data_IF_413315423250
#
_entry.id   IF_413315423250
#
_cell.length_a   1.000
_cell.length_b   1.000
_cell.length_c   1.000
_cell.angle_alpha   90.00
_cell.angle_beta   90.00
_cell.angle_gamma   90.00
#
_symmetry.space_group_name_H-M   'P 1'
#
loop_
_entity.id
_entity.type
_entity.pdbx_description
1 polymer ?
#
# COMPACT_ATOMS: atom_id res chain seq x y z
N UNK A 1 0.77 34.56 -17.66
CA UNK A 1 -0.30 33.40 -17.45
C UNK A 1 0.67 32.57 -16.33
N UNK A 2 0.35 32.35 -15.03
CA UNK A 2 0.59 32.15 -14.14
C UNK A 2 0.63 30.49 -14.36
N UNK A 3 1.91 29.68 -13.46
CA UNK A 3 2.30 28.39 -13.38
C UNK A 3 1.35 27.58 -12.66
N UNK A 4 0.29 26.59 -12.69
CA UNK A 4 -0.43 26.28 -12.00
C UNK A 4 0.56 25.36 -10.80
N UNK A 5 0.48 25.37 -9.94
CA UNK A 5 0.91 24.56 -8.84
C UNK A 5 -0.28 23.82 -8.68
N UNK A 6 0.24 21.90 -9.45
CA UNK A 6 -0.18 20.84 -8.72
C UNK A 6 0.42 20.51 -7.75
N UNK A 7 0.06 20.98 -6.39
CA UNK A 7 -0.07 20.79 -5.18
C UNK A 7 -0.57 19.14 -4.97
N UNK A 8 0.16 18.11 -5.34
CA UNK A 8 -0.12 16.80 -5.34
C UNK A 8 0.32 16.51 -3.77
N UNK A 9 -1.08 17.03 -2.92
CA UNK A 9 -1.04 17.32 -1.99
C UNK A 9 -1.27 15.47 -1.85
N UNK A 10 0.06 14.37 -1.44
CA UNK A 10 -0.02 13.26 -1.01
C UNK A 10 -0.70 13.34 0.53
N UNK A 11 -2.14 13.49 0.61
CA UNK A 11 -2.67 12.97 1.95
C UNK A 11 -1.99 11.37 2.26
N UNK A 12 -1.27 11.43 3.51
CA UNK A 12 -1.34 9.92 3.66
C UNK A 12 -2.84 9.41 4.09
N UNK A 13 -3.38 8.34 3.17
CA UNK A 13 -4.41 7.98 3.25
C UNK A 13 -4.62 7.00 4.28
N UNK A 14 -5.49 7.88 5.47
CA UNK A 14 -5.46 7.51 6.95
C UNK A 14 -5.73 6.36 6.85
N UNK A 15 -4.70 5.94 7.91
CA UNK A 15 -4.57 4.65 8.36
C UNK A 15 -5.87 4.73 9.15
N UNK A 16 -6.96 3.83 8.51
CA UNK A 16 -8.11 3.50 9.30
C UNK A 16 -8.00 2.37 9.81
N UNK A 17 -7.17 2.43 11.18
CA UNK A 17 -7.74 1.86 12.06
C UNK A 17 -8.64 1.73 12.17
N UNK A 18 -8.75 -0.26 12.06
CA UNK A 18 -9.82 -0.76 12.03
C UNK A 18 -11.01 -0.30 13.26
N UNK A 19 -11.82 0.70 13.10
CA UNK A 19 -12.34 0.78 14.46
C UNK A 19 -13.87 -0.38 14.27
N UNK A 20 -13.13 -1.37 15.09
CA UNK A 20 -14.42 -2.17 15.26
C UNK A 20 -14.68 -1.86 16.36
N UNK A 21 -16.01 -0.89 15.91
CA UNK A 21 -16.82 -0.13 16.88
C UNK A 21 -18.23 0.29 15.65
N UNK A 22 -19.49 -0.69 15.35
CA UNK A 22 -20.17 -0.10 14.90
C UNK A 22 -20.90 -0.83 14.37
N UNK A 23 -20.03 -1.32 12.95
CA UNK A 23 -20.39 -2.46 11.67
C UNK A 23 -20.33 -3.83 12.28
N UNK A 24 -21.22 -4.75 13.18
CA UNK A 24 -21.20 -6.02 13.21
C UNK A 24 -21.36 -6.87 11.90
N UNK A 25 -20.39 -7.49 11.20
CA UNK A 25 -20.36 -8.38 9.94
C UNK A 25 -21.51 -9.56 10.50
N UNK A 26 -21.28 -10.27 11.67
CA UNK A 26 -22.09 -11.41 11.87
C UNK A 26 -22.92 -10.95 13.39
N UNK A 27 -24.11 -11.85 13.44
CA UNK A 27 -24.97 -11.55 14.54
C UNK A 27 -25.46 -12.99 14.87
N UNK A 28 -26.49 -13.30 16.02
CA UNK A 28 -27.08 -14.54 16.31
C UNK A 28 -28.19 -14.59 15.11
N UNK A 29 -29.06 -13.71 14.28
CA UNK A 29 -29.98 -13.62 12.98
C UNK A 29 -29.17 -14.11 11.59
N UNK A 30 -28.10 -13.78 11.64
CA UNK A 30 -27.45 -13.88 10.21
C UNK A 30 -25.96 -15.09 10.20
N UNK A 31 -26.43 -15.67 11.40
CA UNK A 31 -24.58 -16.56 11.34
C UNK A 31 -24.60 -17.28 10.23
N UNK A 32 -25.64 -17.92 9.91
CA UNK A 32 -25.66 -18.89 8.62
C UNK A 32 -25.17 -18.76 7.19
N UNK A 33 -25.96 -17.13 6.74
CA UNK A 33 -25.49 -15.94 5.77
C UNK A 33 -24.08 -15.79 5.51
N UNK A 34 -23.84 -15.39 6.99
CA UNK A 34 -22.50 -14.73 7.04
C UNK A 34 -21.54 -16.40 6.74
N UNK A 35 -21.89 -16.92 7.31
CA UNK A 35 -20.59 -18.51 6.69
C UNK A 35 -20.82 -18.92 5.54
N UNK A 36 -22.18 -18.86 4.48
CA UNK A 36 -22.30 -19.09 3.16
C UNK A 36 -21.02 -18.14 2.27
N UNK A 37 -21.28 -17.13 3.00
CA UNK A 37 -20.74 -15.61 2.13
C UNK A 37 -19.23 -15.60 2.14
N UNK A 38 -18.76 -16.01 3.72
CA UNK A 38 -17.26 -16.19 4.41
C UNK A 38 -16.77 -17.51 2.83
N UNK A 39 -17.39 -18.53 3.43
CA UNK A 39 -17.27 -19.70 2.55
C UNK A 39 -16.85 -19.27 0.80
N UNK A 40 -17.98 -18.33 0.06
CA UNK A 40 -18.15 -18.26 -0.95
C UNK A 40 -16.83 -17.41 -1.48
N UNK A 41 -16.96 -16.08 -0.48
CA UNK A 41 -15.03 -15.32 -0.36
C UNK A 41 -13.95 -15.64 -0.73
N UNK A 42 -14.01 -16.98 0.66
CA UNK A 42 -12.74 -17.64 0.70
C UNK A 42 -12.18 -18.52 -0.75
N UNK A 43 -13.41 -19.03 -1.45
CA UNK A 43 -13.10 -19.75 -2.70
C UNK A 43 -12.75 -18.60 -3.92
N UNK A 44 -13.16 -17.53 -3.66
CA UNK A 44 -13.02 -16.46 -4.15
C UNK A 44 -11.61 -15.66 -4.41
N UNK A 45 -11.09 -15.73 -3.32
CA UNK A 45 -9.55 -15.72 -2.64
C UNK A 45 -8.58 -16.28 -3.00
N UNK A 46 -9.10 -17.69 -3.76
CA UNK A 46 -7.98 -19.28 -3.60
C UNK A 46 -8.10 -19.76 -2.82
N UNK A 47 -8.47 -19.62 -1.00
CA UNK A 47 -8.72 -20.63 0.02
C UNK A 47 -9.10 -21.70 0.12
N UNK A 48 -9.18 -22.82 0.45
CA UNK A 48 -9.68 -24.06 0.47
C UNK A 48 -10.80 -23.63 1.01
N UNK A 49 -11.98 -24.56 0.28
CA UNK A 49 -13.35 -23.98 0.53
C UNK A 49 -14.55 -24.96 0.57
N UNK A 50 -14.78 -24.90 2.25
CA UNK A 50 -15.96 -25.75 2.94
C UNK A 50 -15.88 -25.84 4.37
N UNK A 51 -15.70 -24.45 4.66
CA UNK A 51 -15.46 -24.36 6.38
C UNK A 51 -17.06 -25.01 7.36
N UNK A 52 -17.23 -25.47 7.50
CA UNK A 52 -18.16 -25.86 8.32
C UNK A 52 -18.08 -24.93 10.02
N UNK A 53 -18.57 -24.06 9.83
CA UNK A 53 -18.01 -23.09 11.07
C UNK A 53 -19.16 -23.65 12.38
N UNK A 54 -20.32 -24.35 11.98
CA UNK A 54 -20.89 -24.92 13.05
C UNK A 54 -20.39 -26.45 13.30
N UNK A 55 -19.72 -27.20 12.71
CA UNK A 55 -18.91 -28.55 12.91
C UNK A 55 -18.57 -28.34 14.31
N UNK A 56 -18.99 -29.56 15.07
CA UNK A 56 -18.53 -30.43 16.38
C UNK A 56 -17.62 -31.20 16.42
N UNK A 57 -16.57 -31.83 15.19
CA UNK A 57 -16.12 -32.59 14.84
C UNK A 57 -14.61 -31.99 14.71
N UNK A 58 -13.83 -32.80 15.43
CA UNK A 58 -12.18 -32.39 15.00
C UNK A 58 -12.10 -32.29 13.85
N UNK A 59 -12.34 -32.76 12.74
CA UNK A 59 -12.15 -32.85 11.41
C UNK A 59 -12.18 -31.35 10.70
N UNK A 60 -13.50 -30.89 10.73
CA UNK A 60 -14.13 -29.56 10.32
C UNK A 60 -13.39 -28.67 11.56
N UNK A 61 -13.18 -28.59 12.46
CA UNK A 61 -12.53 -27.65 13.34
C UNK A 61 -10.85 -27.36 12.80
N UNK A 62 -10.02 -28.51 12.59
CA UNK A 62 -8.98 -28.25 11.73
C UNK A 62 -9.22 -27.69 10.97
N UNK A 63 -9.71 -27.55 9.87
CA UNK A 63 -10.01 -27.15 8.25
C UNK A 63 -10.10 -25.85 8.58
N UNK A 64 -10.94 -25.33 9.27
CA UNK A 64 -11.48 -23.93 9.78
C UNK A 64 -10.32 -23.43 10.48
N UNK A 65 -9.13 -24.00 11.54
CA UNK A 65 -7.91 -23.44 11.70
C UNK A 65 -7.26 -23.52 10.67
N UNK A 66 -6.65 -24.30 10.09
CA UNK A 66 -5.89 -24.05 9.22
C UNK A 66 -6.10 -22.99 7.99
N UNK A 67 -7.58 -22.80 7.86
CA UNK A 67 -7.50 -21.66 6.68
C UNK A 67 -7.32 -20.03 7.30
N UNK A 68 -7.55 -20.10 8.77
CA UNK A 68 -7.60 -19.08 9.54
C UNK A 68 -5.66 -18.72 9.60
N UNK A 69 -5.30 -19.53 9.90
CA UNK A 69 -3.67 -19.90 9.58
C UNK A 69 -2.83 -19.24 8.39
N UNK A 70 -3.67 -19.68 7.10
CA UNK A 70 -3.54 -19.56 5.98
C UNK A 70 -3.74 -17.97 5.31
N UNK A 71 -5.14 -17.30 6.45
CA UNK A 71 -5.46 -16.09 6.26
C UNK A 71 -4.29 -15.07 7.01
N UNK A 72 -3.78 -15.38 7.73
CA UNK A 72 -2.86 -14.37 9.08
C UNK A 72 -1.05 -14.89 8.17
N UNK A 73 -1.14 -15.80 7.81
CA UNK A 73 -0.18 -15.68 7.07
C UNK A 73 0.47 -15.23 5.64
N UNK A 74 -0.80 -15.02 5.05
CA UNK A 74 -0.87 -13.96 3.56
C UNK A 74 -1.38 -12.49 3.97
N UNK A 75 -1.74 -12.38 5.45
CA UNK A 75 -1.76 -10.73 5.67
C UNK A 75 -0.44 -10.39 5.97
N UNK A 76 0.41 -11.33 6.78
CA UNK A 76 1.74 -10.88 7.00
C UNK A 76 2.77 -10.29 5.79
N UNK A 77 2.43 -11.56 4.93
CA UNK A 77 3.42 -11.30 3.69
C UNK A 77 3.11 -10.20 3.12
N UNK A 78 1.56 -10.05 3.04
CA UNK A 78 1.01 -8.78 2.56
C UNK A 78 1.69 -7.33 3.14
N UNK A 79 1.65 -7.35 4.34
CA UNK A 79 2.31 -6.47 5.23
C UNK A 79 3.48 -6.16 4.69
N UNK A 80 4.27 -7.10 4.84
CA UNK A 80 5.96 -7.08 4.43
C UNK A 80 6.19 -6.44 3.41
N UNK A 81 5.25 -7.00 2.18
CA UNK A 81 5.64 -6.51 1.14
C UNK A 81 5.17 -4.98 0.93
N UNK A 82 3.83 -4.62 1.22
CA UNK A 82 3.74 -3.36 1.38
C UNK A 82 5.25 -1.62 2.01
N UNK A 83 5.63 -2.95 3.29
CA UNK A 83 6.52 -2.14 3.76
C UNK A 83 7.96 -2.00 3.08
N UNK A 84 8.24 -3.19 2.61
CA UNK A 84 9.11 -3.12 1.38
C UNK A 84 9.28 -2.18 0.43
N UNK A 85 8.16 -2.10 -0.26
CA UNK A 85 7.68 -1.06 -1.26
C UNK A 85 7.75 0.43 -1.13
N UNK A 86 7.13 0.56 0.56
CA UNK A 86 6.87 1.88 1.04
C UNK A 86 8.51 2.57 0.93
N UNK A 87 9.49 1.47 1.51
CA UNK A 87 11.10 1.90 2.17
C UNK A 87 11.41 1.96 0.47
N UNK A 88 11.05 1.16 -0.70
CA UNK A 88 12.05 1.52 -1.48
C UNK A 88 11.30 3.03 -2.47
N UNK A 89 10.41 3.25 -2.41
CA UNK A 89 9.79 4.39 -2.92
C UNK A 89 9.92 5.52 -1.93
N UNK A 90 10.59 5.69 -0.59
CA UNK A 90 11.05 6.65 0.10
C UNK A 90 12.99 6.79 -0.56
N UNK A 91 13.66 5.77 -0.98
CA UNK A 91 14.51 6.14 -1.25
C UNK A 91 14.52 6.66 -2.66
N UNK A 92 13.62 6.51 -3.45
CA UNK A 92 13.38 7.10 -4.69
C UNK A 92 13.15 8.25 -4.81
N UNK A 93 12.32 8.57 -3.52
CA UNK A 93 12.23 10.48 -2.95
C UNK A 93 13.13 11.06 -2.87
N UNK A 94 13.71 10.50 -2.34
CA UNK A 94 15.12 10.72 -1.91
C UNK A 94 15.79 11.10 -3.01
N UNK A 95 16.41 10.47 -3.41
CA UNK A 95 17.10 10.43 -5.03
C UNK A 95 16.48 11.44 -5.86
N UNK A 96 15.08 11.13 -6.30
CA UNK A 96 14.80 12.49 -7.04
C UNK A 96 15.19 13.51 -6.37
N UNK A 97 14.84 14.09 -5.07
CA UNK A 97 15.61 15.93 -4.54
C UNK A 97 16.65 15.47 -4.63
N UNK A 98 17.59 14.60 -4.21
CA UNK A 98 18.85 14.79 -5.06
C UNK A 98 19.33 14.69 -6.28
N UNK A 99 18.87 14.74 -7.40
CA UNK A 99 19.17 14.80 -8.66
C UNK A 99 18.47 16.06 -9.16
N UNK A 100 17.28 16.59 -8.30
CA UNK A 100 17.37 17.95 -8.75
C UNK A 100 17.83 19.01 -8.23
N UNK A 101 18.01 18.77 -6.97
CA UNK A 101 19.21 19.61 -6.38
C UNK A 101 20.87 20.07 -7.44
N UNK A 102 21.05 18.43 -7.77
CA UNK A 102 22.29 18.91 -8.44
C UNK A 102 21.86 19.33 -10.03
N UNK A 103 20.36 19.20 -10.43
CA UNK A 103 20.00 19.83 -11.81
C UNK A 103 20.55 21.26 -11.89
N UNK A 104 19.96 22.25 -10.65
CA UNK A 104 19.61 23.22 -10.45
C UNK A 104 20.50 24.02 -10.29
N UNK A 105 22.36 23.43 -9.15
CA UNK A 105 23.23 23.33 -9.59
C UNK A 105 24.17 23.43 -11.14
N UNK A 106 23.52 22.70 -11.85
CA UNK A 106 24.53 22.65 -13.00
C UNK A 106 24.01 23.56 -13.93
N UNK A 107 22.64 24.11 -13.91
CA UNK A 107 22.27 24.74 -14.74
C UNK A 107 22.95 26.25 -14.28
N UNK A 108 23.03 26.59 -12.90
CA UNK A 108 23.52 27.85 -12.33
C UNK A 108 24.90 27.56 -12.78
N UNK A 109 25.83 26.20 -12.90
CA UNK A 109 26.94 26.68 -13.39
C UNK A 109 27.44 27.09 -14.91
N UNK A 110 26.37 26.77 -15.79
CA UNK A 110 26.49 26.62 -17.32
C UNK A 110 25.78 27.90 -17.32
N UNK A 111 24.95 28.46 -16.45
CA UNK A 111 24.48 30.04 -17.02
C UNK A 111 26.12 30.98 -16.44
N UNK A 112 26.88 30.52 -15.39
CA UNK A 112 27.73 30.87 -15.32
C UNK A 112 28.78 31.47 -16.25
N UNK A 113 29.36 30.15 -16.90
CA UNK A 113 30.30 29.82 -17.64
C UNK A 113 29.57 30.63 -19.40
N UNK A 114 28.07 30.54 -19.55
CA UNK A 114 27.69 31.49 -20.64
C UNK A 114 28.49 32.94 -20.57
N UNK A 115 27.90 33.11 -19.46
CA UNK A 115 28.55 34.69 -19.32
C UNK A 115 29.61 35.01 -18.98
N UNK A 116 30.69 33.92 -18.85
CA UNK A 116 32.46 34.30 -18.93
C UNK A 116 32.64 33.99 -20.65
N UNK A 117 31.96 33.12 -21.18
CA UNK A 117 32.10 32.97 -22.40
C UNK A 117 31.89 34.01 -23.43
N UNK A 118 30.82 35.04 -23.35
CA UNK A 118 30.02 36.37 -24.11
C UNK A 118 31.00 37.85 -22.94
N UNK A 119 31.64 37.53 -22.33
CA UNK A 119 32.75 38.55 -21.66
C UNK A 119 34.08 38.74 -22.72
N UNK A 120 34.54 36.83 -22.72
CA UNK A 120 35.96 37.11 -23.65
C UNK A 120 35.77 37.19 -25.13
N UNK A 121 34.53 36.74 -25.54
CA UNK A 121 33.92 36.89 -27.09
C UNK A 121 34.22 38.48 -27.47
N UNK A 122 34.21 39.31 -26.52
CA UNK A 122 33.66 40.82 -26.86
C UNK A 122 35.09 41.41 -26.91
N UNK A 123 36.24 41.13 -26.35
CA UNK A 123 37.65 41.38 -26.41
C UNK A 123 38.21 41.37 -27.62
#
# INVERSE_FOLDING_TARGET
>A
MPPTEADFDLRPSSQSAFSIGEYTFADAGNLEQCAKYLNQTLVTFGFPASLDLFANDPVSIARTCNCIYSLLQQRQRDIEFRESANDQRQRLLSDISRLEAKVERLESQLQAKDREIATITRT
#
